data_IF_069071589946
#
_entry.id   IF_069071589946
#
_cell.length_a   1.000
_cell.length_b   1.000
_cell.length_c   1.000
_cell.angle_alpha   90.00
_cell.angle_beta   90.00
_cell.angle_gamma   90.00
#
_symmetry.space_group_name_H-M   'P 1'
#
loop_
_entity.id
_entity.type
_entity.pdbx_description
1 polymer ?
#
# COMPACT_ATOMS: atom_id res chain seq x y z
N UNK A 1 -13.02 6.54 -15.77
CA UNK A 1 -11.90 6.08 -15.26
C UNK A 1 -10.75 7.25 -14.41
N UNK A 2 -10.55 6.47 -13.06
CA UNK A 2 -9.98 6.93 -12.73
C UNK A 2 -8.40 6.83 -12.59
N UNK A 3 -7.47 7.37 -11.66
CA UNK A 3 -5.75 7.05 -11.24
C UNK A 3 -5.92 5.86 -10.66
N UNK A 4 -6.92 5.48 -10.01
CA UNK A 4 -6.60 3.96 -9.31
C UNK A 4 -6.71 3.31 -10.23
N UNK A 5 -7.95 3.18 -10.91
CA UNK A 5 -8.02 2.17 -12.34
C UNK A 5 -6.29 1.87 -13.41
N UNK A 6 -6.31 2.64 -13.75
CA UNK A 6 -5.07 2.84 -14.27
C UNK A 6 -3.68 1.99 -13.60
N UNK A 7 -3.70 2.66 -12.48
CA UNK A 7 -2.76 2.11 -11.80
C UNK A 7 -2.79 0.20 -10.81
N UNK A 8 -4.09 -0.23 -11.17
CA UNK A 8 -4.69 -1.34 -10.62
C UNK A 8 -4.44 -2.12 -12.07
N UNK A 9 -4.59 -1.55 -13.31
CA UNK A 9 -4.33 -2.34 -14.59
C UNK A 9 -2.66 -2.27 -14.79
N UNK A 10 -2.35 -1.51 -14.77
CA UNK A 10 -0.80 -1.37 -14.57
C UNK A 10 -0.32 -3.02 -13.98
N UNK A 11 -0.50 -2.62 -12.64
CA UNK A 11 -0.27 -3.82 -11.44
C UNK A 11 -0.66 -5.11 -12.61
N UNK A 12 -1.50 -5.57 -12.55
CA UNK A 12 -2.11 -6.52 -13.54
C UNK A 12 -1.49 -7.06 -14.64
N UNK A 13 -1.33 -5.73 -15.28
CA UNK A 13 -0.17 -6.43 -16.42
C UNK A 13 1.38 -6.92 -16.15
N UNK A 14 1.64 -6.38 -14.50
CA UNK A 14 3.06 -7.02 -14.29
C UNK A 14 3.11 -8.32 -13.86
N UNK A 15 1.96 -8.88 -13.55
CA UNK A 15 1.20 -10.55 -13.29
C UNK A 15 1.28 -11.21 -14.65
N UNK A 16 2.03 -12.59 -14.19
CA UNK A 16 2.67 -13.68 -15.26
C UNK A 16 1.02 -14.33 -15.58
N UNK A 17 0.29 -14.01 -15.54
CA UNK A 17 -1.10 -14.84 -15.79
C UNK A 17 -2.24 -13.49 -14.70
N UNK A 18 -2.45 -12.59 -15.54
CA UNK A 18 -3.53 -11.63 -14.93
C UNK A 18 -5.24 -12.42 -14.22
N UNK A 19 -5.32 -13.43 -15.16
CA UNK A 19 -6.51 -14.16 -15.09
C UNK A 19 -6.68 -15.35 -13.98
N UNK A 20 -5.62 -15.98 -13.75
CA UNK A 20 -5.43 -16.67 -12.88
C UNK A 20 -4.75 -16.44 -11.52
N UNK A 21 -5.08 -17.35 -10.80
CA UNK A 21 -4.54 -17.05 -9.05
C UNK A 21 -3.28 -16.70 -8.89
N UNK A 22 -2.79 -15.66 -8.11
CA UNK A 22 -1.59 -15.25 -7.98
C UNK A 22 -1.00 -15.59 -6.40
N UNK A 23 -0.15 -16.18 -6.02
CA UNK A 23 0.13 -15.98 -4.76
C UNK A 23 0.39 -14.37 -3.71
N UNK A 24 0.89 -14.53 -2.54
CA UNK A 24 1.13 -13.49 -2.24
C UNK A 24 2.53 -12.73 -2.07
N UNK A 25 3.44 -13.24 -2.88
CA UNK A 25 4.69 -12.99 -3.13
C UNK A 25 4.78 -12.34 -4.95
N UNK A 26 3.41 -12.76 -5.62
CA UNK A 26 3.65 -12.63 -7.16
C UNK A 26 2.53 -11.28 -7.17
N UNK A 27 1.67 -11.37 -6.29
CA UNK A 27 1.13 -9.78 -5.89
C UNK A 27 2.32 -8.64 -5.75
N UNK A 28 2.95 -8.84 -4.35
CA UNK A 28 3.70 -8.27 -3.81
C UNK A 28 4.79 -7.51 -5.01
N UNK A 29 5.26 -8.43 -5.52
CA UNK A 29 6.39 -8.35 -6.86
C UNK A 29 5.65 -7.07 -7.60
N UNK A 30 4.57 -7.63 -8.57
CA UNK A 30 3.57 -6.76 -9.29
C UNK A 30 3.34 -5.45 -8.56
N UNK A 31 3.08 -5.28 -7.46
CA UNK A 31 3.16 -3.92 -7.14
C UNK A 31 4.40 -3.26 -7.04
N UNK A 32 5.36 -3.58 -6.96
CA UNK A 32 6.90 -3.60 -6.83
C UNK A 32 7.20 -3.14 -8.16
N UNK A 33 6.86 -3.38 -9.22
CA UNK A 33 7.25 -3.64 -10.34
C UNK A 33 6.09 -1.90 -10.78
N UNK A 34 5.25 -2.02 -10.45
CA UNK A 34 3.98 -1.28 -10.94
C UNK A 34 4.54 0.28 -10.38
N UNK A 35 5.06 0.17 -8.76
CA UNK A 35 5.49 1.09 -8.82
C UNK A 35 6.64 1.67 -9.30
N UNK A 36 7.67 0.83 -9.73
CA UNK A 36 8.77 1.00 -10.24
C UNK A 36 9.00 1.82 -12.20
N UNK A 37 7.85 0.99 -12.63
CA UNK A 37 7.06 1.69 -13.90
C UNK A 37 6.77 3.20 -13.68
N UNK A 38 5.84 3.18 -12.24
CA UNK A 38 5.51 4.64 -12.10
C UNK A 38 6.06 5.81 -12.13
N UNK A 39 7.45 5.45 -11.54
CA UNK A 39 8.86 6.00 -10.85
C UNK A 39 9.27 6.63 -12.14
N UNK A 40 9.97 5.79 -13.29
CA UNK A 40 10.12 5.34 -14.78
C UNK A 40 9.32 7.01 -15.58
N UNK A 41 8.12 6.26 -15.04
CA UNK A 41 7.16 7.60 -15.85
C UNK A 41 7.44 9.41 -15.43
N UNK A 42 7.27 8.70 -14.20
CA UNK A 42 7.26 10.32 -13.42
C UNK A 42 8.42 11.58 -13.72
N UNK A 43 9.95 10.41 -13.77
CA UNK A 43 10.89 11.03 -13.67
C UNK A 43 11.13 11.66 -15.19
N UNK A 44 10.81 10.50 -16.65
CA UNK A 44 11.01 11.23 -18.04
C UNK A 44 9.78 12.67 -18.23
N UNK A 45 8.89 12.44 -17.46
CA UNK A 45 7.89 13.36 -17.86
C UNK A 45 8.15 15.27 -16.62
N UNK A 46 9.18 14.78 -15.73
CA UNK A 46 9.16 15.51 -14.63
C UNK A 46 8.55 16.07 -13.84
N UNK A 47 8.03 14.94 -13.12
CA UNK A 47 6.94 14.58 -12.20
C UNK A 47 7.84 14.63 -11.03
N UNK A 48 7.59 15.66 -10.09
CA UNK A 48 8.21 15.15 -9.03
C UNK A 48 7.38 15.96 -7.52
N UNK A 49 6.02 16.35 -7.90
CA UNK A 49 5.47 16.23 -6.73
C UNK A 49 4.59 15.15 -5.97
N UNK A 50 4.54 15.58 -4.54
CA UNK A 50 4.44 14.22 -3.64
C UNK A 50 3.15 13.54 -4.18
N UNK A 51 3.11 12.24 -4.16
CA UNK A 51 1.92 11.16 -4.64
C UNK A 51 1.80 10.03 -3.57
N UNK A 52 0.54 10.38 -2.43
CA UNK A 52 0.54 8.92 -1.80
C UNK A 52 0.09 8.09 -2.67
N UNK A 53 0.87 6.76 -2.12
CA UNK A 53 -0.19 5.38 -2.50
C UNK A 53 -0.34 4.27 -1.60
N UNK A 54 -1.21 4.24 -1.14
CA UNK A 54 -1.70 3.56 -0.54
C UNK A 54 -2.65 2.17 -1.15
N UNK A 55 -2.42 1.42 -1.52
CA UNK A 55 -2.85 0.20 -1.81
C UNK A 55 -3.55 -1.40 -0.71
N UNK A 56 -4.75 -1.30 -0.91
CA UNK A 56 -5.18 -2.49 -0.48
C UNK A 56 -5.74 -3.60 -1.75
N UNK A 57 -4.89 -4.82 -2.01
CA UNK A 57 -5.20 -6.08 -3.86
C UNK A 57 -5.27 -7.46 -2.56
N UNK A 58 -6.02 -7.53 -2.99
CA UNK A 58 -6.57 -9.14 -2.48
C UNK A 58 -7.08 -10.25 -3.81
N UNK A 59 -6.48 -11.46 -3.65
CA UNK A 59 -6.66 -12.66 -5.49
C UNK A 59 -7.87 -13.79 -4.43
N UNK A 60 -8.21 -12.67 -3.08
CA UNK A 60 -9.48 -13.87 -2.28
C UNK A 60 -8.76 -14.45 -1.38
N UNK A 61 -7.99 -15.09 -1.56
CA UNK A 61 -6.55 -15.94 -0.47
C UNK A 61 -5.80 -15.31 0.54
N UNK A 62 -4.98 -13.74 0.26
CA UNK A 62 -4.38 -13.22 0.53
C UNK A 62 -4.16 -11.57 0.19
N UNK A 63 -3.98 -10.76 1.09
CA UNK A 63 -3.86 -9.06 0.84
C UNK A 63 -2.85 -8.94 0.98
N UNK A 64 -2.42 -7.98 0.12
CA UNK A 64 -1.46 -6.87 0.03
C UNK A 64 -1.79 -5.29 0.27
N UNK A 65 -1.27 -5.08 1.22
CA UNK A 65 -0.89 -3.38 1.15
C UNK A 65 -0.14 -2.83 1.01
N UNK A 66 -0.16 -1.45 0.93
CA UNK A 66 1.14 -0.88 1.13
C UNK A 66 1.11 0.87 1.52
N UNK A 67 2.09 0.89 2.20
CA UNK A 67 1.66 2.56 3.28
C UNK A 67 3.41 3.13 2.06
N UNK A 68 3.21 4.13 1.51
CA UNK A 68 3.97 4.52 0.50
C UNK A 68 3.54 5.91 -0.61
N UNK A 69 4.36 6.36 -0.30
CA UNK A 69 4.52 7.72 -1.37
C UNK A 69 5.71 8.15 -2.41
N UNK A 70 5.10 8.53 -4.00
CA UNK A 70 6.17 9.56 -4.41
C UNK A 70 6.65 10.77 -4.17
N UNK A 71 7.75 11.32 -4.31
CA UNK A 71 8.65 12.22 -4.36
C UNK A 71 7.96 13.10 -2.63
N UNK A 72 7.98 12.54 -2.06
CA UNK A 72 8.16 12.93 -0.05
C UNK A 72 8.92 14.67 0.15
N UNK A 73 7.92 15.10 0.66
CA UNK A 73 8.54 16.19 0.75
C UNK A 73 8.24 17.47 -0.37
N UNK A 74 8.17 17.08 -1.67
CA UNK A 74 8.11 18.15 -2.60
C UNK A 74 6.34 18.40 -3.01
N UNK A 75 6.30 19.36 -2.51
CA UNK A 75 5.21 20.24 -2.70
C UNK A 75 4.99 21.37 -3.70
N UNK A 76 4.00 21.50 -4.24
CA UNK A 76 3.93 22.50 -5.46
C UNK A 76 4.20 23.74 -4.94
N UNK A 77 2.99 24.18 -3.92
CA UNK A 77 3.37 25.28 -2.92
C UNK A 77 2.33 24.96 -1.43
N UNK A 78 3.01 25.70 -0.81
CA UNK A 78 2.80 25.93 0.51
C UNK A 78 1.31 25.76 0.98
N UNK A 79 0.10 26.09 0.38
CA UNK A 79 -1.10 26.58 0.24
C UNK A 79 -1.80 25.16 0.02
N UNK A 80 -1.15 23.83 -1.05
CA UNK A 80 -1.80 22.83 -1.42
C UNK A 80 -2.30 21.89 0.10
N UNK A 81 -3.18 21.33 -0.44
CA UNK A 81 -3.72 20.43 0.74
C UNK A 81 -2.54 20.04 1.11
N UNK A 82 -1.85 18.76 0.48
CA UNK A 82 -0.58 18.55 1.34
C UNK A 82 0.08 18.73 1.89
N UNK A 83 0.88 20.28 1.55
CA UNK A 83 1.64 20.94 2.13
C UNK A 83 0.48 21.76 4.16
N UNK A 84 -0.18 21.30 3.38
CA UNK A 84 -1.19 22.44 4.97
C UNK A 84 -1.11 21.24 6.05
N UNK A 85 -1.48 20.07 5.29
CA UNK A 85 -0.88 18.40 5.61
C UNK A 85 -0.07 18.06 6.09
N UNK A 86 1.55 18.38 5.96
CA UNK A 86 2.49 18.21 6.61
C UNK A 86 2.29 16.89 8.00
N UNK A 87 1.28 17.14 8.57
CA UNK A 87 0.84 16.35 9.28
C UNK A 87 0.31 14.80 9.12
N UNK A 88 -0.25 14.60 8.07
CA UNK A 88 -0.43 13.75 8.09
C UNK A 88 0.37 12.62 6.98
N UNK A 89 1.61 12.53 6.99
CA UNK A 89 2.46 11.58 6.17
C UNK A 89 2.34 10.52 5.68
N UNK A 90 1.86 10.69 4.52
CA UNK A 90 1.10 9.67 3.93
C UNK A 90 -0.29 8.78 4.27
N UNK A 91 -1.28 9.92 4.81
CA UNK A 91 -2.20 8.98 5.15
C UNK A 91 -2.38 7.62 5.51
N UNK A 92 -1.98 7.50 6.59
CA UNK A 92 -2.06 6.49 7.32
C UNK A 92 -2.67 4.99 7.00
N UNK A 93 -1.86 3.88 7.22
CA UNK A 93 -2.07 2.16 6.93
C UNK A 93 -2.11 1.71 8.88
N UNK A 94 -2.89 1.60 9.09
CA UNK A 94 -3.59 0.41 10.25
C UNK A 94 -3.76 -0.33 10.19
N UNK A 95 -3.21 -1.42 10.91
CA UNK A 95 -3.75 -2.84 11.27
C UNK A 95 -3.72 -3.31 12.33
N UNK A 96 -5.17 -4.47 12.95
CA UNK A 96 -5.60 -4.72 13.92
C UNK A 96 -5.68 -5.77 13.98
N UNK A 97 -4.41 -7.43 13.84
CA UNK A 97 -5.00 -8.82 14.14
C UNK A 97 -6.00 -8.78 15.56
N UNK A 98 -7.17 -9.22 14.99
CA UNK A 98 -7.76 -10.41 16.20
C UNK A 98 -7.16 -11.21 17.01
N UNK A 99 -7.50 -11.28 19.05
CA UNK A 99 -6.88 -11.77 19.67
C UNK A 99 -6.65 -13.15 19.55
N UNK A 100 -7.65 -14.11 18.97
CA UNK A 100 -7.52 -15.07 18.60
C UNK A 100 -6.91 -15.64 16.96
N UNK A 101 -6.27 -14.55 16.23
CA UNK A 101 -5.31 -14.90 15.34
C UNK A 101 -6.03 -15.26 13.98
N UNK A 102 -7.40 -15.05 13.75
CA UNK A 102 -7.66 -15.74 12.49
C UNK A 102 -8.45 -14.59 11.57
N UNK A 103 -8.13 -13.38 12.50
CA UNK A 103 -8.79 -12.10 11.20
C UNK A 103 -7.88 -11.10 11.40
N UNK A 104 -7.35 -9.94 10.69
CA UNK A 104 -7.06 -8.66 10.72
C UNK A 104 -7.89 -7.92 9.85
N UNK A 105 -7.71 -6.49 10.70
CA UNK A 105 -8.49 -5.40 9.74
C UNK A 105 -7.27 -4.20 9.29
N UNK A 106 -7.43 -4.00 8.19
CA UNK A 106 -6.60 -2.88 7.82
C UNK A 106 -7.63 -1.63 7.89
N UNK A 107 -6.65 -0.54 8.04
CA UNK A 107 -7.87 0.50 7.94
C UNK A 107 -6.59 2.13 7.44
N UNK A 108 -7.18 2.88 6.86
CA UNK A 108 -6.55 4.21 6.55
C UNK A 108 -6.15 4.95 8.30
N UNK A 109 -7.01 5.06 9.15
CA UNK A 109 -7.41 5.19 10.61
C UNK A 109 -7.84 4.08 11.58
N UNK A 110 -7.43 3.97 12.82
CA UNK A 110 -7.96 2.71 14.18
C UNK A 110 -9.84 3.03 13.64
N UNK A 111 -10.64 2.28 13.74
CA UNK A 111 -11.80 2.09 13.27
C UNK A 111 -12.91 2.08 14.90
N UNK A 112 -12.02 2.09 16.23
CA UNK A 112 -12.46 1.75 17.56
C UNK A 112 -12.14 2.60 18.15
N UNK A 113 -12.87 3.20 19.31
CA UNK A 113 -12.55 3.89 20.57
C UNK A 113 -11.29 2.85 20.96
N UNK A 114 -11.38 2.13 21.53
CA UNK A 114 -10.10 1.26 21.78
C UNK A 114 -9.29 1.09 20.49
N UNK A 115 -7.83 1.58 21.21
CA UNK A 115 -6.70 1.87 20.13
C UNK A 115 -5.71 1.37 20.63
N UNK A 116 -5.73 0.08 21.61
CA UNK A 116 -4.16 -0.72 21.92
C UNK A 116 -4.06 -1.53 21.60
N UNK A 117 -4.78 -2.30 20.22
CA UNK A 117 -4.47 -3.59 19.49
C UNK A 117 -3.87 -2.90 18.12
N UNK A 118 -4.13 -1.70 17.59
CA UNK A 118 -4.16 -1.02 16.24
C UNK A 118 -2.41 -0.65 16.44
N UNK A 119 -1.71 -1.18 15.67
CA UNK A 119 -0.66 -1.02 15.42
C UNK A 119 -0.10 -0.05 13.69
N UNK A 120 0.24 0.87 13.71
CA UNK A 120 0.69 1.60 12.69
C UNK A 120 1.58 1.16 12.06
N UNK A 121 1.16 0.72 10.41
CA UNK A 121 2.51 0.33 9.70
C UNK A 121 3.33 1.27 9.37
N UNK A 122 4.89 0.93 9.16
CA UNK A 122 5.91 1.74 8.82
C UNK A 122 5.52 2.19 7.65
N UNK A 123 6.02 3.66 6.82
CA UNK A 123 6.24 4.13 6.28
C UNK A 123 7.06 3.72 5.34
N UNK A 124 7.16 3.80 3.93
CA UNK A 124 7.62 2.77 2.57
C UNK A 124 7.67 1.45 3.10
N UNK A 125 6.19 0.85 3.45
CA UNK A 125 6.25 -0.67 3.93
C UNK A 125 5.12 -1.23 2.89
N UNK A 126 5.16 -2.74 3.17
CA UNK A 126 4.26 -3.28 2.12
C UNK A 126 3.81 -4.37 3.42
N UNK A 127 2.73 -4.28 3.55
CA UNK A 127 2.10 -5.68 4.57
C UNK A 127 1.51 -6.98 3.61
N UNK A 128 1.68 -8.16 3.61
CA UNK A 128 1.65 -9.14 3.12
C UNK A 128 0.53 -10.01 4.42
N UNK A 129 -0.42 -10.26 3.80
CA UNK A 129 -1.16 -11.17 4.29
C UNK A 129 -1.66 -12.75 3.81
N UNK A 130 -1.44 -13.83 4.73
CA UNK A 130 -1.36 -14.74 4.12
C UNK A 130 -2.40 -15.61 5.06
N UNK A 131 -2.94 -16.45 4.94
CA UNK A 131 -3.49 -17.93 5.89
C UNK A 131 -2.54 -18.80 5.59
N UNK A 132 -2.27 -18.61 7.18
CA UNK A 132 -0.97 -19.98 7.86
C UNK A 132 -1.55 -20.96 8.25
N UNK A 133 -0.76 -22.00 9.35
CA UNK A 133 -1.34 -23.82 9.62
C UNK A 133 -2.65 -23.04 10.85
N UNK A 134 -1.98 -22.12 11.87
CA UNK A 134 -2.47 -21.81 13.24
C UNK A 134 -3.57 -20.68 13.16
N UNK A 135 -3.78 -19.76 12.13
CA UNK A 135 -3.89 -18.48 11.66
C UNK A 135 -3.57 -17.42 10.64
N UNK A 136 -3.46 -16.63 10.42
CA UNK A 136 -3.11 -15.53 9.41
C UNK A 136 -1.84 -15.46 10.08
N UNK A 137 -0.96 -15.06 9.03
CA UNK A 137 0.86 -14.83 9.11
C UNK A 137 0.35 -13.18 8.33
N UNK A 138 1.31 -12.66 9.23
CA UNK A 138 1.27 -11.44 8.66
C UNK A 138 2.77 -11.03 8.63
N UNK A 139 3.16 -10.55 7.41
CA UNK A 139 4.44 -10.12 7.12
C UNK A 139 4.37 -8.78 6.75
N UNK A 140 5.82 -7.68 7.25
CA UNK A 140 6.15 -6.57 7.24
C UNK A 140 7.55 -6.63 6.15
N UNK A 141 6.91 -5.68 5.34
CA UNK A 141 8.41 -5.52 3.95
C UNK A 141 8.52 -4.45 3.66
N UNK A 142 10.05 -4.00 3.61
CA UNK A 142 10.19 -2.78 3.44
C UNK A 142 10.45 -2.15 2.09
N UNK A 143 9.66 -0.97 1.82
CA UNK A 143 9.90 -0.48 -0.10
C UNK A 143 11.00 0.30 -0.02
N UNK A 144 11.83 -0.24 -1.34
CA UNK A 144 12.84 0.91 -1.54
C UNK A 144 12.30 2.36 -1.99
N UNK A 145 12.54 3.34 -1.81
CA UNK A 145 12.23 4.90 -1.90
C UNK A 145 13.00 5.22 -2.81
#
# INVERSE_FOLDING_TARGET
MNDTEWFYALMLSQLADPFGPAEPDELADAILQALGVMRDVRERHGIATQSPVNLIVSDGRSIVATRFTFDYGWYPDDDSFFAREREFDFTTLWCAPDPDGRSVCIASEPLTSDRTQWVEAPEYSMLVVSSGHDGIELETRELEA
#
